data_IF_462111415081
#
_entry.id   IF_462111415081
#
_cell.length_a   1.000
_cell.length_b   1.000
_cell.length_c   1.000
_cell.angle_alpha   90.00
_cell.angle_beta   90.00
_cell.angle_gamma   90.00
#
_symmetry.space_group_name_H-M   'P 1'
#
loop_
_entity.id
_entity.type
_entity.pdbx_description
1 polymer ?
#
# COMPACT_ATOMS: atom_id res chain seq x y z
N UNK A 1 9.10 6.98 9.76
CA UNK A 1 7.25 6.65 9.88
C UNK A 1 6.80 6.93 8.48
N UNK A 2 6.40 6.02 7.67
CA UNK A 2 5.69 6.54 6.29
C UNK A 2 4.91 5.93 6.30
N UNK A 3 3.54 6.14 5.26
CA UNK A 3 2.35 5.36 5.23
C UNK A 3 2.07 5.42 3.79
N UNK A 4 1.94 3.79 3.34
CA UNK A 4 1.53 3.62 1.98
C UNK A 4 0.11 3.27 1.37
N UNK A 5 -0.80 4.29 0.64
CA UNK A 5 -1.67 4.11 0.67
C UNK A 5 -1.84 3.20 -0.54
N UNK A 6 -2.70 2.08 -0.77
CA UNK A 6 -2.87 0.89 -2.16
C UNK A 6 -4.18 1.14 -2.03
N UNK A 7 -4.98 2.08 -3.26
CA UNK A 7 -6.49 1.62 -3.70
C UNK A 7 -6.50 0.84 -4.52
N UNK A 8 -7.81 0.20 -4.48
CA UNK A 8 -8.77 -0.78 -5.77
C UNK A 8 -8.17 -1.98 -5.10
N UNK A 9 -7.62 -2.04 -4.14
CA UNK A 9 -7.63 -3.74 -3.78
C UNK A 9 -8.55 -4.61 -3.94
N UNK A 10 -8.53 -6.03 -3.99
CA UNK A 10 -10.04 -6.59 -4.96
C UNK A 10 -10.13 -7.08 -3.06
N UNK A 11 -11.53 -7.08 -2.61
CA UNK A 11 -11.97 -7.79 -1.38
C UNK A 11 -11.37 -8.63 -0.50
N UNK A 12 -11.66 -9.71 -2.01
CA UNK A 12 -11.24 -11.07 -1.33
C UNK A 12 -9.49 -11.38 -1.07
N UNK A 13 -8.69 -10.25 -1.05
CA UNK A 13 -7.54 -10.24 -1.20
C UNK A 13 -7.39 -10.11 0.40
N UNK A 14 -6.53 -11.42 1.22
CA UNK A 14 -6.00 -11.26 2.20
C UNK A 14 -4.85 -10.22 2.50
N UNK A 15 -4.32 -9.58 4.07
CA UNK A 15 -3.41 -9.04 4.49
C UNK A 15 -1.90 -9.90 3.99
N UNK A 16 -2.01 -11.38 4.35
CA UNK A 16 -1.16 -12.09 3.75
C UNK A 16 -0.55 -11.92 2.58
N UNK A 17 -1.54 -12.13 1.71
CA UNK A 17 -1.28 -11.74 0.22
C UNK A 17 -0.73 -10.35 -0.36
N UNK A 18 -1.43 -9.38 0.41
CA UNK A 18 -0.90 -7.71 0.07
C UNK A 18 0.98 -8.02 0.59
N UNK A 19 0.93 -8.20 1.65
CA UNK A 19 2.28 -8.98 2.02
C UNK A 19 3.13 -9.32 1.66
N UNK A 20 2.91 -10.63 0.65
CA UNK A 20 3.64 -11.77 -0.17
C UNK A 20 4.41 -10.75 -0.98
N UNK A 21 2.77 -10.03 -1.60
CA UNK A 21 3.01 -9.12 -3.02
C UNK A 21 3.90 -7.90 -2.87
N UNK A 22 3.41 -7.24 -2.03
CA UNK A 22 5.09 -6.14 -1.41
C UNK A 22 6.60 -6.69 -1.29
N UNK A 23 6.31 -7.87 -0.58
CA UNK A 23 8.01 -8.12 -0.79
C UNK A 23 8.38 -9.16 -2.07
N UNK A 24 7.90 -9.43 -3.13
CA UNK A 24 7.51 -9.64 -4.06
C UNK A 24 8.75 -8.36 -5.29
N UNK A 25 7.70 -7.44 -4.72
CA UNK A 25 8.21 -6.53 -5.45
C UNK A 25 9.43 -5.51 -4.66
N UNK A 26 9.64 -5.71 -3.45
CA UNK A 26 10.83 -5.21 -2.94
C UNK A 26 10.54 -4.51 -2.07
N UNK A 27 9.11 -4.59 -1.48
CA UNK A 27 8.76 -3.69 -0.21
C UNK A 27 9.06 -4.52 1.13
N UNK A 28 9.36 -3.70 2.43
CA UNK A 28 9.68 -4.79 3.19
C UNK A 28 7.92 -5.07 3.48
N UNK A 29 8.30 -6.37 4.76
CA UNK A 29 6.77 -6.25 5.77
C UNK A 29 6.50 -4.47 6.33
N UNK A 30 5.13 -4.76 6.54
CA UNK A 30 4.67 -3.40 7.13
C UNK A 30 3.79 -3.95 8.68
N UNK A 31 4.35 -3.14 9.42
CA UNK A 31 4.01 -2.78 10.76
C UNK A 31 2.59 -3.09 11.34
N UNK A 32 1.83 -2.33 10.16
CA UNK A 32 0.63 -2.05 10.60
C UNK A 32 -0.34 -2.21 9.29
N UNK A 33 -1.48 -2.73 9.41
CA UNK A 33 -2.88 -2.70 8.00
C UNK A 33 -3.89 -1.78 8.28
N UNK A 34 -4.11 -1.03 7.96
CA UNK A 34 -5.65 -0.68 8.28
C UNK A 34 -6.21 -0.59 7.10
N UNK A 35 -7.60 -2.01 6.92
CA UNK A 35 -8.39 -1.63 5.62
C UNK A 35 -9.64 -0.33 5.45
N UNK A 36 -9.27 0.21 4.62
CA UNK A 36 -10.36 1.04 4.56
C UNK A 36 -11.19 0.96 3.57
N UNK A 37 -12.36 0.63 3.76
CA UNK A 37 -13.83 0.38 3.41
C UNK A 37 -13.86 1.82 2.66
N UNK A 38 -13.76 1.54 0.83
CA UNK A 38 -14.37 2.58 -0.28
C UNK A 38 -15.71 2.74 0.15
N UNK A 39 -16.92 3.69 0.34
CA UNK A 39 -17.71 4.15 0.17
C UNK A 39 -18.55 3.63 -1.24
N UNK A 40 -18.72 2.24 -1.13
CA UNK A 40 -19.46 1.47 -2.32
C UNK A 40 -18.48 0.49 -3.76
N UNK A 41 -17.12 0.80 -4.18
CA UNK A 41 -16.74 -0.11 -5.18
C UNK A 41 -15.33 -0.23 -5.31
N UNK A 42 -14.86 0.67 -4.21
CA UNK A 42 -13.25 0.74 -4.25
C UNK A 42 -12.52 0.46 -2.94
N UNK A 43 -12.76 -0.63 -2.19
CA UNK A 43 -11.61 -0.95 -1.13
C UNK A 43 -10.37 -0.34 -1.02
N UNK A 44 -9.69 0.24 -0.47
CA UNK A 44 -8.41 0.64 -0.18
C UNK A 44 -7.71 -0.01 1.10
N UNK A 45 -6.37 0.24 1.10
CA UNK A 45 -5.44 -0.27 2.10
C UNK A 45 -5.05 0.76 2.72
N UNK A 46 -4.28 1.10 3.72
CA UNK A 46 -3.35 1.60 4.10
C UNK A 46 -2.37 1.02 5.20
N UNK A 47 -1.06 0.68 4.50
CA UNK A 47 0.57 0.73 5.06
C UNK A 47 0.98 1.06 6.02
N UNK A 48 1.29 1.41 7.33
CA UNK A 48 2.15 1.65 8.10
C UNK A 48 3.48 0.79 8.32
N UNK A 49 4.84 1.77 8.22
CA UNK A 49 6.07 1.57 8.58
C UNK A 49 6.73 2.41 9.04
N UNK A 50 7.19 1.58 10.10
CA UNK A 50 7.82 2.49 11.35
C UNK A 50 9.42 2.67 10.84
N UNK A 51 9.40 1.53 10.36
CA UNK A 51 11.52 1.41 10.48
C UNK A 51 11.86 2.22 9.05
N UNK A 52 10.73 2.20 7.89
CA UNK A 52 11.19 2.43 6.52
C UNK A 52 10.86 4.25 6.10
N UNK A 53 11.76 5.07 5.52
CA UNK A 53 11.51 5.88 5.36
C UNK A 53 10.61 6.27 4.15
N UNK A 54 9.70 7.60 4.21
CA UNK A 54 8.92 7.63 2.83
C UNK A 54 9.61 7.83 1.24
N UNK A 55 11.02 8.53 1.81
CA UNK A 55 11.72 8.39 0.47
C UNK A 55 12.41 6.87 -0.25
N UNK A 56 12.09 5.61 0.53
CA UNK A 56 12.00 4.62 -0.03
C UNK A 56 11.30 3.53 -0.63
N UNK A 57 10.00 4.40 -0.26
CA UNK A 57 8.66 3.61 -0.76
C UNK A 57 8.67 4.88 -1.74
N UNK A 58 8.50 5.88 -1.72
CA UNK A 58 8.49 6.86 -3.30
C UNK A 58 9.34 6.43 -4.54
N UNK A 59 10.25 5.49 -4.10
CA UNK A 59 11.40 4.85 -4.64
C UNK A 59 10.53 3.71 -5.86
N UNK A 60 9.73 2.87 -4.56
CA UNK A 60 9.49 1.50 -5.36
C UNK A 60 7.61 2.18 -5.48
N UNK A 61 6.90 3.01 -5.13
CA UNK A 61 5.52 3.16 -5.47
C UNK A 61 5.56 3.06 -7.03
N UNK A 62 6.32 3.72 -7.90
CA UNK A 62 5.77 3.62 -9.52
C UNK A 62 6.06 2.26 -9.87
N UNK A 63 6.60 0.81 -8.88
CA UNK A 63 6.53 -0.48 -9.82
C UNK A 63 5.52 -1.22 -9.35
N UNK A 64 4.72 -0.86 -7.96
CA UNK A 64 3.29 -1.12 -8.03
C UNK A 64 1.83 -0.39 -8.32
N UNK A 65 2.62 0.94 -8.26
CA UNK A 65 1.39 2.11 -8.65
C UNK A 65 1.12 1.75 -10.69
N UNK A 66 -0.36 1.64 -10.30
CA UNK A 66 -0.89 1.68 -11.90
C UNK A 66 -0.91 -0.16 -12.37
N UNK A 67 -0.50 -0.97 -11.43
CA UNK A 67 -0.27 -1.96 -11.96
C UNK A 67 -1.97 -2.87 -11.85
N UNK A 68 -1.77 -3.56 -12.95
CA UNK A 68 -2.76 -4.53 -13.12
C UNK A 68 -2.76 -5.47 -12.49
N UNK A 69 -3.98 -6.04 -11.01
CA UNK A 69 -3.29 -6.78 -10.29
C UNK A 69 -5.22 -7.91 -9.87
N UNK A 70 -5.50 -8.96 -10.26
CA UNK A 70 -7.02 -9.28 -9.77
C UNK A 70 -7.91 -8.50 -10.33
N UNK A 71 -7.25 -8.52 -11.54
CA UNK A 71 -8.41 -7.58 -12.63
C UNK A 71 -9.29 -6.39 -12.44
N UNK A 72 -8.14 -5.89 -11.69
CA UNK A 72 -8.41 -4.18 -11.10
C UNK A 72 -6.40 -3.86 -11.21
N UNK A 73 -6.74 -2.49 -11.86
CA UNK A 73 -5.75 -1.33 -11.27
C UNK A 73 -5.29 -0.93 -10.37
N UNK A 74 -3.86 -1.56 -9.56
CA UNK A 74 -4.41 -1.29 -8.39
C UNK A 74 -3.83 0.64 -8.51
N UNK A 75 -4.39 1.65 -7.32
CA UNK A 75 -3.46 2.70 -7.15
C UNK A 75 -2.54 2.75 -5.60
N UNK A 76 -1.13 3.07 -5.86
CA UNK A 76 -0.19 3.32 -4.84
C UNK A 76 0.11 4.45 -4.65
N UNK A 77 -0.37 4.89 -3.50
CA UNK A 77 0.15 6.25 -2.86
C UNK A 77 0.88 6.50 -1.99
N UNK A 78 2.00 6.79 -1.60
CA UNK A 78 2.92 7.44 -0.43
C UNK A 78 2.12 8.44 0.34
N UNK A 79 1.87 8.19 1.30
CA UNK A 79 1.39 9.05 2.13
C UNK A 79 2.90 9.27 3.34
N UNK A 80 3.55 10.66 2.99
CA UNK A 80 4.00 11.07 3.84
C UNK A 80 3.64 11.12 5.35
N UNK A 81 4.11 10.68 6.68
CA UNK A 81 3.66 11.25 7.83
C UNK A 81 4.00 12.17 7.88
N UNK A 82 2.51 12.90 8.46
CA UNK A 82 2.68 14.31 8.56
C UNK A 82 4.13 14.57 9.17
N UNK A 83 4.91 15.05 8.90
CA UNK A 83 5.42 15.90 9.98
C UNK A 83 5.13 17.54 10.23
N UNK A 84 4.90 16.86 11.54
CA UNK A 84 3.78 18.19 11.96
C UNK A 84 5.13 18.99 12.83
N UNK A 85 5.49 19.53 11.75
CA UNK A 85 6.57 20.90 12.16
C UNK A 85 6.17 22.09 13.19
#
# INVERSE_FOLDING_TARGET
MAELWVGNVEDSTTDEEIKTFLCHYGFPPFDTIQRVEGTGEHPAVVLGFNDIASHVLQSLQPRVHNMFWKSRTLVVQVVPGRDET
#
